data_IF_709905660157
#
_entry.id   IF_709905660157
#
_cell.length_a   1.000
_cell.length_b   1.000
_cell.length_c   1.000
_cell.angle_alpha   90.00
_cell.angle_beta   90.00
_cell.angle_gamma   90.00
#
_symmetry.space_group_name_H-M   'P 1'
#
loop_
_entity.id
_entity.type
_entity.pdbx_description
1 polymer ?
#
# COMPACT_ATOMS: atom_id res chain seq x y z
N UNK A 1 40.11 21.05 -14.26
CA UNK A 1 39.37 20.20 -14.59
C UNK A 1 39.55 19.47 -13.87
N UNK A 2 38.62 19.16 -12.93
CA UNK A 2 38.57 18.16 -11.91
C UNK A 2 38.00 16.88 -11.76
N UNK A 3 38.20 15.98 -12.83
CA UNK A 3 37.64 14.62 -12.52
C UNK A 3 37.18 14.29 -11.78
N UNK A 4 35.94 13.36 -11.76
CA UNK A 4 35.17 13.28 -10.40
C UNK A 4 35.95 12.01 -9.99
N UNK A 5 36.17 11.94 -9.03
CA UNK A 5 36.97 10.69 -7.92
C UNK A 5 36.14 9.54 -8.13
N UNK A 6 36.50 8.30 -8.62
CA UNK A 6 35.62 6.89 -8.64
C UNK A 6 35.48 6.57 -7.27
N UNK A 7 34.25 6.89 -6.84
CA UNK A 7 33.72 6.20 -5.65
C UNK A 7 33.69 4.78 -5.96
N UNK A 8 34.62 3.80 -4.75
CA UNK A 8 35.06 2.59 -5.45
C UNK A 8 33.84 1.82 -4.43
N UNK A 9 32.96 1.78 -5.19
CA UNK A 9 31.93 0.43 -5.11
C UNK A 9 31.94 -0.76 -4.64
N UNK A 10 31.35 -1.86 -3.41
CA UNK A 10 31.92 -2.67 -2.89
C UNK A 10 30.93 -3.31 -4.37
N UNK A 11 31.48 -4.64 -4.43
CA UNK A 11 30.74 -5.94 -4.83
C UNK A 11 29.67 -6.48 -4.42
N UNK A 12 29.50 -6.27 -3.18
CA UNK A 12 28.15 -6.62 -2.70
C UNK A 12 27.20 -5.38 -2.72
N UNK A 13 27.64 -3.81 -2.70
CA UNK A 13 26.54 -3.20 -3.46
C UNK A 13 26.16 -3.33 -4.43
N UNK A 14 26.63 -3.77 -5.85
CA UNK A 14 26.56 -3.62 -6.53
C UNK A 14 25.44 -4.99 -7.16
N UNK A 15 25.61 -5.98 -5.94
CA UNK A 15 25.18 -7.11 -6.50
C UNK A 15 23.63 -7.16 -5.91
N UNK A 16 23.55 -6.02 -4.82
CA UNK A 16 22.55 -5.74 -4.26
C UNK A 16 21.38 -4.68 -4.92
N UNK A 17 22.31 -4.05 -5.74
CA UNK A 17 21.59 -2.82 -6.56
C UNK A 17 21.54 -3.99 -7.98
N UNK A 18 21.80 -4.72 -8.21
CA UNK A 18 21.61 -5.86 -9.34
C UNK A 18 20.19 -6.65 -8.91
N UNK A 19 20.00 -7.22 -7.83
CA UNK A 19 19.20 -7.94 -7.42
C UNK A 19 17.83 -7.13 -7.38
N UNK A 20 17.75 -6.33 -6.29
CA UNK A 20 16.75 -4.81 -6.43
C UNK A 20 16.48 -4.86 -7.63
N UNK A 21 17.04 -3.83 -8.88
CA UNK A 21 16.40 -3.92 -10.13
C UNK A 21 15.77 -5.02 -10.36
N UNK A 22 15.93 -6.25 -10.39
CA UNK A 22 15.80 -7.80 -11.26
C UNK A 22 14.51 -7.72 -10.38
N UNK A 23 14.13 -7.43 -8.93
CA UNK A 23 13.02 -7.88 -8.21
C UNK A 23 12.33 -6.85 -8.22
N UNK A 24 12.23 -5.36 -8.16
CA UNK A 24 11.24 -4.21 -8.48
C UNK A 24 11.53 -3.18 -9.83
N UNK A 25 11.49 -3.67 -10.74
CA UNK A 25 11.97 -3.19 -12.02
C UNK A 25 11.42 -2.03 -12.40
N UNK A 26 10.37 -1.87 -11.52
CA UNK A 26 9.28 -0.76 -12.21
C UNK A 26 9.85 0.67 -10.98
N UNK A 27 10.53 0.38 -9.93
CA UNK A 27 11.51 1.08 -9.18
C UNK A 27 12.49 2.00 -10.03
N UNK A 28 12.55 3.22 -9.87
CA UNK A 28 13.54 4.27 -10.42
C UNK A 28 14.68 4.54 -9.29
N UNK A 29 15.38 3.65 -9.08
CA UNK A 29 16.54 3.35 -8.15
C UNK A 29 17.74 4.15 -8.83
N UNK A 30 18.39 4.64 -7.68
CA UNK A 30 19.99 5.31 -8.39
C UNK A 30 21.00 4.41 -8.27
N UNK A 31 21.97 4.44 -9.28
CA UNK A 31 23.13 3.80 -9.44
C UNK A 31 23.58 2.90 -8.39
N UNK A 32 23.83 3.20 -7.25
CA UNK A 32 23.93 2.42 -6.16
C UNK A 32 23.25 1.80 -5.09
N UNK A 33 21.66 2.34 -5.09
CA UNK A 33 20.47 2.35 -4.39
C UNK A 33 20.12 1.11 -4.21
N UNK A 34 19.98 0.09 -3.37
CA UNK A 34 19.54 -0.90 -3.21
C UNK A 34 18.03 -1.02 -2.22
N UNK A 35 16.86 -2.10 -2.52
CA UNK A 35 15.96 -2.00 -1.26
C UNK A 35 16.68 -2.67 0.06
N UNK A 36 16.45 -2.31 1.23
CA UNK A 36 16.96 -3.23 2.21
C UNK A 36 15.24 -3.75 2.82
N UNK A 37 14.10 -2.91 2.96
CA UNK A 37 13.28 -3.52 3.14
C UNK A 37 11.84 -3.20 2.68
N UNK A 38 11.16 -3.77 1.74
CA UNK A 38 9.53 -3.60 1.38
C UNK A 38 8.60 -3.87 2.78
N UNK A 39 7.99 -2.93 2.47
CA UNK A 39 6.27 -2.71 3.65
C UNK A 39 5.56 -2.78 2.96
N UNK A 40 4.38 -3.47 2.75
CA UNK A 40 3.08 -3.82 2.47
C UNK A 40 2.26 -3.25 3.92
N UNK A 41 1.31 -2.55 2.94
CA UNK A 41 -0.38 -2.22 3.73
C UNK A 41 -0.73 -3.31 4.55
N UNK A 42 -1.14 -3.22 5.42
CA UNK A 42 -1.65 -4.55 6.64
C UNK A 42 -3.12 -4.88 5.89
N UNK A 43 -3.56 -5.80 5.51
CA UNK A 43 -4.65 -6.30 4.55
C UNK A 43 -6.13 -5.74 5.63
N UNK A 44 -6.07 -5.34 6.51
CA UNK A 44 -7.49 -4.86 7.34
C UNK A 44 -7.80 -3.51 7.27
N UNK A 45 -6.81 -2.71 6.26
CA UNK A 45 -7.42 -1.71 5.48
C UNK A 45 -8.12 -1.75 4.82
N UNK A 46 -8.68 -3.10 3.99
CA UNK A 46 -9.40 -3.58 2.72
C UNK A 46 -10.49 -3.95 3.33
N UNK A 47 -11.20 -4.54 4.59
CA UNK A 47 -11.55 -5.54 5.00
C UNK A 47 -13.02 -4.43 5.28
N UNK A 48 -12.71 -3.26 5.56
CA UNK A 48 -14.41 -2.69 5.40
C UNK A 48 -14.93 -2.50 4.11
N UNK A 49 -14.18 -1.95 3.25
CA UNK A 49 -14.72 -1.79 1.72
C UNK A 49 -15.18 -3.54 1.16
N UNK A 50 -14.76 -4.28 1.78
CA UNK A 50 -14.76 -5.86 1.02
C UNK A 50 -16.00 -6.79 1.56
N UNK A 51 -16.29 -6.27 3.86
CA UNK A 51 -17.56 -6.75 4.00
C UNK A 51 -18.75 -5.88 3.42
N UNK A 52 -18.48 -4.76 2.70
CA UNK A 52 -19.81 -3.78 2.71
C UNK A 52 -19.90 -3.97 0.89
N UNK A 53 -19.28 -4.45 0.22
CA UNK A 53 -19.04 -4.96 -0.75
C UNK A 53 -20.17 -6.10 -1.22
N UNK A 54 -19.55 -7.73 -0.04
CA UNK A 54 -20.30 -8.77 0.20
C UNK A 54 -21.49 -8.58 0.25
N UNK A 55 -22.02 -7.42 1.69
CA UNK A 55 -23.49 -7.49 1.90
C UNK A 55 -23.73 -6.69 0.60
N UNK A 56 -23.23 -6.12 0.27
CA UNK A 56 -24.48 -5.66 -1.06
C UNK A 56 -24.52 -6.73 -2.25
N UNK A 57 -23.73 -7.42 -2.34
CA UNK A 57 -23.83 -8.63 -3.60
C UNK A 57 -24.92 -9.78 -2.72
N UNK A 58 -24.78 -9.75 -1.07
CA UNK A 58 -25.78 -10.90 -0.52
C UNK A 58 -27.28 -9.84 -0.54
N UNK A 59 -27.77 -8.74 -0.48
CA UNK A 59 -28.99 -8.29 -0.71
C UNK A 59 -29.26 -7.75 -2.18
N UNK A 60 -28.44 -7.97 -2.99
CA UNK A 60 -29.14 -8.21 -4.51
C UNK A 60 -29.36 -9.44 -4.66
N UNK A 61 -28.56 -10.31 -3.98
CA UNK A 61 -29.16 -11.92 -4.46
C UNK A 61 -30.19 -12.24 -3.79
N UNK A 62 -30.74 -11.94 -2.31
CA UNK A 62 -31.67 -12.06 -2.10
C UNK A 62 -33.24 -10.78 -2.53
N UNK A 63 -32.56 -10.03 -2.76
CA UNK A 63 -33.96 -9.51 -3.64
C UNK A 63 -34.26 -10.20 -4.78
N UNK A 64 -33.19 -11.06 -5.75
CA UNK A 64 -33.46 -11.62 -6.45
C UNK A 64 -33.87 -12.47 -6.36
N UNK A 65 -33.98 -13.97 -5.42
CA UNK A 65 -34.41 -14.74 -5.20
C UNK A 65 -36.33 -14.29 -4.45
N UNK A 66 -36.16 -13.10 -3.50
CA UNK A 66 -37.27 -12.97 -3.34
C UNK A 66 -38.44 -11.96 -4.30
N UNK A 67 -38.00 -11.34 -5.44
CA UNK A 67 -38.66 -10.89 -6.16
C UNK A 67 -39.58 -11.53 -6.68
N UNK A 68 -40.25 -12.76 -7.01
CA UNK A 68 -41.80 -13.27 -7.59
C UNK A 68 -42.48 -13.31 -5.98
N UNK A 69 -41.94 -13.08 -5.06
CA UNK A 69 -43.12 -12.60 -3.22
C UNK A 69 -43.26 -11.68 -3.16
N UNK A 70 -42.59 -10.81 -3.62
CA UNK A 70 -42.29 -8.73 -3.34
C UNK A 70 -43.34 -8.57 -4.29
N UNK A 71 -42.98 -8.80 -5.85
CA UNK A 71 -44.40 -8.56 -6.91
C UNK A 71 -45.31 -8.70 -7.20
N UNK A 72 -45.58 -9.93 -6.24
CA UNK A 72 -47.43 -10.20 -6.18
C UNK A 72 -48.42 -9.28 -5.33
N UNK A 73 -47.86 -8.72 -4.07
CA UNK A 73 -48.65 -7.78 -3.44
C UNK A 73 -48.84 -6.33 -3.90
N UNK A 74 -47.63 -6.15 -5.10
CA UNK A 74 -47.58 -4.87 -5.06
C UNK A 74 -48.10 -4.72 -6.25
N UNK A 75 -48.59 -6.28 -7.47
CA UNK A 75 -49.18 -5.90 -8.57
C UNK A 75 -48.07 -5.66 -9.92
N UNK A 76 -46.59 -6.16 -9.52
CA UNK A 76 -45.97 -6.05 -10.61
C UNK A 76 -45.90 -7.25 -11.08
N UNK A 77 -45.70 -7.04 -12.60
CA UNK A 77 -45.75 -8.33 -13.32
C UNK A 77 -44.45 -9.60 -13.32
N UNK A 78 -44.98 -10.89 -12.97
CA UNK A 78 -44.09 -11.85 -12.59
C UNK A 78 -43.32 -11.99 -14.11
N UNK A 79 -44.17 -11.47 -15.01
CA UNK A 79 -43.44 -12.13 -16.53
C UNK A 79 -41.17 -10.89 -16.65
N UNK A 80 -41.98 -10.12 -15.46
CA UNK A 80 -40.55 -9.26 -15.76
C UNK A 80 -39.78 -10.28 -15.19
N UNK A 81 -39.81 -11.35 -13.99
CA UNK A 81 -38.43 -11.87 -13.18
C UNK A 81 -37.41 -12.40 -14.25
N UNK A 82 -37.34 -12.43 -15.80
CA UNK A 82 -36.08 -13.13 -16.04
C UNK A 82 -35.22 -11.95 -16.95
N UNK A 83 -36.14 -10.56 -17.04
CA UNK A 83 -35.25 -9.26 -16.93
C UNK A 83 -34.74 -8.87 -15.40
N UNK A 84 -35.60 -9.32 -14.42
CA UNK A 84 -34.71 -8.61 -12.65
C UNK A 84 -33.39 -9.92 -12.46
N UNK A 85 -33.57 -10.88 -12.63
CA UNK A 85 -32.68 -11.67 -12.81
C UNK A 85 -31.23 -11.49 -13.59
N UNK A 86 -31.76 -10.82 -15.03
CA UNK A 86 -30.17 -10.65 -15.73
C UNK A 86 -30.14 -9.43 -15.19
N UNK A 87 -30.91 -8.48 -14.55
CA UNK A 87 -30.09 -7.09 -14.14
C UNK A 87 -29.76 -7.42 -12.69
N UNK A 88 -29.62 -8.00 -12.15
CA UNK A 88 -29.30 -8.35 -10.72
C UNK A 88 -28.07 -8.77 -10.76
N UNK A 89 -27.76 -9.95 -11.95
CA UNK A 89 -26.52 -10.58 -12.06
C UNK A 89 -25.38 -9.74 -12.85
N UNK A 90 -25.92 -8.93 -13.62
CA UNK A 90 -25.02 -7.63 -13.77
C UNK A 90 -24.71 -6.86 -13.10
N UNK A 91 -25.77 -6.88 -11.84
CA UNK A 91 -24.61 -5.86 -10.70
C UNK A 91 -24.09 -6.36 -9.89
N UNK A 92 -24.22 -7.76 -9.67
CA UNK A 92 -23.39 -8.56 -9.10
C UNK A 92 -21.95 -9.39 -9.87
N UNK A 93 -21.74 -8.72 -10.86
CA UNK A 93 -20.68 -9.04 -11.49
C UNK A 93 -19.95 -7.64 -11.73
N UNK A 94 -20.85 -6.75 -12.04
CA UNK A 94 -20.20 -5.40 -11.55
C UNK A 94 -19.36 -4.56 -10.27
N UNK A 95 -20.10 -5.57 -9.15
CA UNK A 95 -19.32 -5.44 -7.97
C UNK A 95 -18.34 -6.04 -7.17
N UNK A 96 -18.29 -7.43 -8.35
CA UNK A 96 -17.39 -7.96 -8.03
C UNK A 96 -16.23 -7.76 -8.77
N UNK A 97 -15.83 -7.07 -10.05
CA UNK A 97 -15.34 -6.56 -10.72
C UNK A 97 -14.41 -5.35 -9.75
N UNK A 98 -15.41 -4.64 -9.37
CA UNK A 98 -15.29 -2.96 -8.17
C UNK A 98 -14.55 -3.56 -7.36
N UNK A 99 -14.95 -4.50 -6.25
CA UNK A 99 -13.92 -5.36 -5.26
C UNK A 99 -12.53 -5.95 -5.75
N UNK A 100 -12.62 -6.58 -7.03
CA UNK A 100 -11.26 -6.76 -7.24
C UNK A 100 -10.53 -5.80 -8.01
N UNK A 101 -10.57 -4.97 -8.29
CA UNK A 101 -10.16 -3.41 -8.38
C UNK A 101 -9.54 -2.84 -7.51
N UNK A 102 -10.58 -2.84 -6.25
CA UNK A 102 -10.03 -1.93 -4.91
C UNK A 102 -9.49 -2.68 -3.98
N UNK A 103 -9.04 -3.97 -4.17
CA UNK A 103 -8.20 -5.10 -3.74
C UNK A 103 -6.84 -4.61 -4.48
N UNK A 104 -6.85 -4.77 -5.36
CA UNK A 104 -5.80 -4.92 -6.50
C UNK A 104 -4.92 -3.29 -6.13
N UNK A 105 -5.91 -2.24 -6.02
CA UNK A 105 -5.51 -1.18 -5.96
C UNK A 105 -4.86 -0.87 -4.42
N UNK A 106 -5.38 -1.23 -3.94
CA UNK A 106 -4.45 -0.98 -1.73
C UNK A 106 -3.43 -1.85 -2.11
N UNK A 107 -3.07 -3.30 -2.54
CA UNK A 107 -2.37 -4.26 -2.23
C UNK A 107 -1.59 -3.45 -3.08
N UNK A 108 -1.30 -2.58 -4.30
CA UNK A 108 -0.12 -2.14 -4.68
C UNK A 108 0.51 -0.72 -3.85
N UNK A 109 -0.25 -0.48 -3.35
CA UNK A 109 0.41 0.75 -2.36
C UNK A 109 1.71 0.16 -1.32
N UNK A 110 2.62 0.59 -1.49
CA UNK A 110 3.72 -0.18 -0.75
C UNK A 110 4.94 0.51 -0.31
N UNK A 111 5.93 0.62 0.64
CA UNK A 111 6.67 1.44 0.78
C UNK A 111 7.97 0.41 1.28
N UNK A 112 8.92 1.54 0.46
CA UNK A 112 10.35 0.80 0.62
C UNK A 112 11.13 1.35 0.76
N UNK A 113 11.96 1.02 1.89
CA UNK A 113 13.14 1.42 2.12
C UNK A 113 14.43 1.16 1.59
N UNK A 114 15.44 1.84 1.35
CA UNK A 114 16.68 1.65 0.77
C UNK A 114 17.81 2.24 1.47
N UNK A 115 18.69 1.62 0.65
CA UNK A 115 20.01 2.68 1.47
C UNK A 115 20.41 4.17 1.67
N UNK A 116 19.19 4.54 0.33
CA UNK A 116 19.93 6.12 0.29
C UNK A 116 18.15 6.88 0.25
N UNK A 117 17.13 6.16 0.64
CA UNK A 117 15.74 6.73 0.80
C UNK A 117 14.91 6.15 0.95
N UNK A 118 13.94 6.42 1.15
CA UNK A 118 12.51 5.85 1.27
C UNK A 118 11.54 6.57 0.25
N UNK A 119 11.16 5.14 -0.49
CA UNK A 119 10.14 5.38 -1.45
C UNK A 119 8.88 4.93 -1.64
N UNK A 120 7.82 6.01 -1.50
CA UNK A 120 5.94 5.14 -1.37
C UNK A 120 5.91 5.51 -2.75
N UNK A 121 5.76 4.51 -3.21
CA UNK A 121 4.31 3.36 -4.17
C UNK A 121 2.61 4.03 -3.58
N UNK A 122 2.06 4.96 -4.36
CA UNK A 122 0.79 5.14 -4.24
C UNK A 122 -0.23 5.15 -5.45
N UNK A 123 -1.02 3.80 -5.57
CA UNK A 123 -1.54 3.49 -6.81
C UNK A 123 -3.03 4.47 -6.16
N UNK A 124 -3.38 5.02 -6.69
CA UNK A 124 -4.67 5.59 -6.52
C UNK A 124 -6.15 5.49 -6.74
N UNK A 125 -6.04 5.09 -8.44
CA UNK A 125 -6.68 4.38 -9.51
C UNK A 125 -5.73 3.46 -9.78
N UNK A 126 -6.70 2.63 -11.32
CA UNK A 126 -5.91 1.71 -12.76
C UNK A 126 -5.15 2.25 -13.05
N UNK A 127 -5.21 3.20 -13.41
CA UNK A 127 -4.49 4.06 -14.10
C UNK A 127 -3.31 5.49 -13.67
N UNK A 128 -3.64 5.45 -12.62
CA UNK A 128 -3.04 6.66 -12.02
C UNK A 128 -2.25 6.36 -10.78
N UNK A 129 -1.01 6.27 -11.07
CA UNK A 129 0.45 5.86 -9.76
C UNK A 129 0.62 7.14 -9.57
N UNK A 130 1.14 7.49 -8.55
CA UNK A 130 2.07 7.98 -7.87
C UNK A 130 3.27 7.67 -6.64
N UNK A 131 4.59 7.93 -7.59
CA UNK A 131 5.59 7.99 -6.36
C UNK A 131 6.01 9.17 -5.68
N UNK A 132 6.68 9.19 -4.16
CA UNK A 132 7.42 10.10 -3.83
C UNK A 132 8.75 8.87 -3.21
N UNK A 133 9.70 9.93 -3.28
CA UNK A 133 11.03 10.00 -2.71
C UNK A 133 11.62 10.89 -1.62
N UNK A 134 11.71 10.04 -0.83
CA UNK A 134 12.38 11.13 0.33
C UNK A 134 13.96 10.73 0.39
N UNK A 135 14.78 11.57 0.16
CA UNK A 135 16.38 11.41 0.73
C UNK A 135 16.33 10.76 2.33
N UNK A 136 16.74 9.91 3.23
CA UNK A 136 17.38 9.52 4.56
C UNK A 136 18.36 10.97 5.10
N UNK A 137 18.77 11.79 4.39
CA UNK A 137 19.50 12.66 4.84
C UNK A 137 18.64 13.85 5.40
N UNK A 138 17.47 13.81 4.63
CA UNK A 138 16.63 15.05 4.92
C UNK A 138 15.35 14.17 6.00
N UNK A 139 15.16 13.22 6.27
CA UNK A 139 14.50 13.03 7.10
C UNK A 139 14.79 13.13 8.52
N UNK A 140 14.21 14.08 9.58
CA UNK A 140 14.27 14.51 10.76
C UNK A 140 13.98 14.27 11.95
N UNK A 141 12.70 13.51 11.51
CA UNK A 141 11.86 12.95 12.95
C UNK A 141 11.33 11.72 12.06
N UNK A 142 10.60 10.53 12.67
CA UNK A 142 10.20 9.81 12.33
C UNK A 142 9.34 9.01 13.53
N UNK A 143 7.85 8.46 13.50
CA UNK A 143 7.25 8.20 14.60
C UNK A 143 6.34 7.22 13.98
N UNK A 144 5.82 6.90 14.96
CA UNK A 144 4.42 6.07 14.71
C UNK A 144 3.23 6.41 15.78
N UNK A 145 1.88 5.64 15.26
CA UNK A 145 0.84 5.86 15.70
C UNK A 145 0.29 4.63 15.45
N UNK A 146 -0.61 4.45 17.15
CA UNK A 146 -1.22 3.27 17.26
C UNK A 146 -2.60 3.41 18.04
N UNK A 147 -3.90 3.77 17.15
CA UNK A 147 -5.05 4.58 18.03
C UNK A 147 -6.28 3.30 18.06
N UNK A 148 -6.69 3.16 18.99
CA UNK A 148 -7.74 2.45 19.42
C UNK A 148 -7.53 1.01 19.48
N UNK A 149 -8.82 0.27 20.01
CA UNK A 149 -8.10 -1.27 20.16
C UNK A 149 -7.63 -2.40 19.03
N UNK A 150 -8.58 -1.63 18.02
CA UNK A 150 -8.53 -2.61 16.66
C UNK A 150 -6.88 -2.71 16.34
N UNK A 151 -6.46 -1.08 16.42
CA UNK A 151 -4.65 -1.16 15.90
C UNK A 151 -3.64 -1.63 16.90
N UNK A 152 -3.98 -1.75 17.88
CA UNK A 152 -3.34 -2.52 19.33
C UNK A 152 -3.36 -3.88 19.00
N UNK A 153 -4.88 -4.99 18.79
CA UNK A 153 -4.79 -6.21 18.73
C UNK A 153 -4.18 -7.24 17.68
N UNK A 154 -4.38 -5.91 16.36
CA UNK A 154 -3.98 -6.48 15.17
C UNK A 154 -2.42 -6.11 14.96
N UNK A 155 -2.22 -5.22 16.07
CA UNK A 155 -0.46 -4.98 15.20
C UNK A 155 -0.11 -4.09 14.17
N UNK A 156 -1.43 -3.07 13.69
CA UNK A 156 -0.76 -2.23 13.08
C UNK A 156 -1.40 -0.40 13.22
N UNK A 157 -0.67 0.37 12.15
CA UNK A 157 -0.91 1.52 12.85
C UNK A 157 -0.42 2.72 11.84
N UNK A 158 -0.01 3.78 11.93
CA UNK A 158 0.25 4.54 10.80
C UNK A 158 1.88 5.09 11.04
N UNK A 159 2.98 5.32 10.45
CA UNK A 159 3.90 6.15 10.27
C UNK A 159 4.36 7.37 9.94
N UNK A 160 4.84 8.31 10.48
CA UNK A 160 5.09 9.52 10.23
C UNK A 160 5.97 10.03 10.01
N UNK A 161 6.54 10.65 8.52
CA UNK A 161 7.85 11.44 9.03
C UNK A 161 7.99 12.66 8.83
N UNK A 162 9.01 13.27 9.07
CA UNK A 162 8.97 14.47 9.13
C UNK A 162 10.24 15.13 8.58
N UNK A 163 10.50 16.18 7.20
CA UNK A 163 11.70 16.23 6.42
C UNK A 163 11.84 17.84 6.98
N UNK A 164 13.46 17.81 7.20
CA UNK A 164 14.04 19.31 7.38
C UNK A 164 13.96 20.65 6.17
N UNK A 165 12.98 21.58 6.77
CA UNK A 165 13.06 22.50 5.26
C UNK A 165 11.81 23.25 4.61
N UNK A 166 11.15 21.61 4.70
CA UNK A 166 9.85 22.29 4.27
C UNK A 166 8.73 21.43 5.65
N UNK A 167 7.55 21.83 5.45
CA UNK A 167 6.42 21.64 6.32
C UNK A 167 5.83 20.06 5.88
N UNK A 168 6.48 18.78 5.07
CA UNK A 168 5.64 18.20 4.39
C UNK A 168 5.75 17.15 4.92
N UNK A 169 4.94 16.62 5.72
CA UNK A 169 5.02 15.80 6.32
C UNK A 169 4.16 14.17 5.47
N UNK A 170 5.02 13.56 5.58
CA UNK A 170 4.79 11.96 5.04
C UNK A 170 3.98 10.98 6.09
N UNK A 171 2.92 10.35 5.61
CA UNK A 171 2.19 9.39 6.60
C UNK A 171 1.80 8.53 5.75
N UNK A 172 2.34 7.17 6.45
CA UNK A 172 1.73 5.67 5.84
C UNK A 172 0.75 5.32 6.66
N UNK A 173 -0.08 4.98 6.24
CA UNK A 173 -0.97 4.20 6.69
C UNK A 173 -1.45 3.10 6.97
N UNK A 174 -1.65 2.02 8.04
CA UNK A 174 -2.01 1.03 7.71
C UNK A 174 -0.90 -0.21 7.72
N UNK A 175 0.13 0.55 8.31
CA UNK A 175 1.32 -0.32 8.46
C UNK A 175 1.54 -1.85 9.09
N UNK A 176 2.08 -2.79 8.58
CA UNK A 176 2.33 -3.82 10.19
C UNK A 176 3.10 -3.80 10.64
N UNK A 177 3.53 -3.85 11.96
CA UNK A 177 4.20 -3.92 13.32
C UNK A 177 4.79 -2.55 13.41
N UNK A 178 4.21 -1.19 13.08
CA UNK A 178 4.86 0.02 13.18
C UNK A 178 5.73 0.71 14.37
N UNK A 179 5.59 0.20 15.20
CA UNK A 179 6.83 0.33 16.16
C UNK A 179 8.47 -0.56 15.48
N UNK A 180 8.14 -1.69 15.13
CA UNK A 180 9.65 -2.05 14.56
C UNK A 180 9.88 -1.59 13.26
N UNK A 181 9.03 -0.84 12.47
CA UNK A 181 9.17 -0.44 11.18
C UNK A 181 9.78 0.92 11.72
N UNK A 182 9.62 1.81 12.39
CA UNK A 182 10.28 2.95 12.70
C UNK A 182 11.62 2.64 13.05
N UNK A 183 11.56 1.82 14.25
CA UNK A 183 13.45 1.29 15.19
C UNK A 183 13.77 1.18 13.62
N UNK A 184 13.70 0.16 12.90
CA UNK A 184 14.76 -0.21 11.40
C UNK A 184 14.56 0.92 10.58
N UNK A 185 13.55 2.00 10.12
CA UNK A 185 14.17 3.30 9.73
C UNK A 185 14.94 4.23 10.77
N UNK A 186 14.96 4.65 11.86
CA UNK A 186 15.66 5.19 12.55
C UNK A 186 17.38 4.63 12.69
N UNK A 187 17.37 3.60 12.66
CA UNK A 187 18.36 3.07 12.63
C UNK A 187 19.16 2.64 10.93
N UNK A 188 18.33 2.98 10.34
CA UNK A 188 18.67 3.63 8.90
C UNK A 188 19.36 4.80 8.68
N UNK A 189 18.38 5.66 8.98
CA UNK A 189 18.54 7.38 8.87
C UNK A 189 19.86 7.63 9.78
N UNK A 190 20.17 7.03 10.93
CA UNK A 190 21.04 6.78 11.58
C UNK A 190 22.73 6.46 11.20
N UNK A 191 22.35 5.49 10.93
CA UNK A 191 23.50 5.02 10.08
C UNK A 191 23.93 6.11 8.68
N UNK A 192 22.94 6.25 8.16
CA UNK A 192 23.25 7.18 6.58
C UNK A 192 23.70 8.49 7.18
N UNK A 193 23.76 9.15 8.27
CA UNK A 193 23.55 10.24 8.73
C UNK A 193 25.26 10.23 9.26
N UNK A 194 25.73 9.22 9.89
CA UNK A 194 27.17 8.96 10.17
C UNK A 194 27.92 7.95 9.10
N UNK A 195 27.49 8.05 7.91
CA UNK A 195 28.43 7.05 7.15
C UNK A 195 28.86 6.10 7.29
N UNK A 196 27.84 5.31 7.51
CA UNK A 196 27.40 3.47 7.92
C UNK A 196 26.82 3.13 6.88
N UNK A 197 27.54 2.09 6.49
CA UNK A 197 26.31 1.17 6.08
C UNK A 197 24.77 0.47 5.97
N UNK A 198 24.14 1.11 5.75
CA UNK A 198 22.37 0.89 5.69
C UNK A 198 22.31 -0.85 5.50
N UNK A 199 22.10 -1.55 6.77
CA UNK A 199 22.03 -2.90 6.90
C UNK A 199 19.90 -3.49 7.57
N UNK A 200 19.66 -4.29 7.43
CA UNK A 200 18.53 -4.41 8.10
C UNK A 200 19.08 -5.94 9.45
N UNK A 201 20.74 -5.32 9.74
CA UNK A 201 20.76 -6.30 10.58
C UNK A 201 21.00 -5.82 12.25
N UNK A 202 20.38 -4.74 12.32
CA UNK A 202 19.82 -4.64 13.83
C UNK A 202 18.71 -4.18 14.64
#
# INVERSE_FOLDING_TARGET
>A
STEPIPVHISEETRRKHEESCRLYPWLNLSEHEYVIQMIPRHSIGIWGPTFAMILAIILVSVFMFCYPDIAKPIGLAQSMYPQVILICLMVIILFGIGLYIAIWVYMQNRFFLTNESVIQEIQISLFSKREQTVSLMNIEDSSYSQKGILQTLFNYGSIRLSTEGDETTYRFSYVADPKNQVAVLNNAVEAFKNGRPVTNDD
#
